data_IF_778050224230
#
_entry.id   IF_778050224230
#
_cell.length_a   1.000
_cell.length_b   1.000
_cell.length_c   1.000
_cell.angle_alpha   90.00
_cell.angle_beta   90.00
_cell.angle_gamma   90.00
#
_symmetry.space_group_name_H-M   'P 1'
#
loop_
_entity.id
_entity.type
_entity.pdbx_description
1 polymer ?
#
# COMPACT_ATOMS: atom_id res chain seq x y z
N UNK A 1 -12.84 -5.93 25.47
CA UNK A 1 -12.87 -4.98 24.06
C UNK A 1 -11.80 -5.10 23.66
N UNK A 2 -11.09 -5.18 23.04
CA UNK A 2 -9.64 -5.01 22.92
C UNK A 2 -9.96 -3.96 21.78
N UNK A 3 -9.49 -2.28 21.27
CA UNK A 3 -9.63 -1.36 20.65
C UNK A 3 -10.04 -1.69 19.20
N UNK A 4 -10.98 -1.26 18.99
CA UNK A 4 -10.73 -1.55 17.42
C UNK A 4 -9.59 -0.74 16.83
N UNK A 5 -9.53 0.40 17.32
CA UNK A 5 -8.53 1.50 16.73
C UNK A 5 -6.86 0.82 16.54
N UNK A 6 -6.84 -0.72 17.22
CA UNK A 6 -5.31 -1.07 16.62
C UNK A 6 -5.12 -2.06 15.69
N UNK A 7 -6.33 -2.36 14.70
CA UNK A 7 -6.66 -3.25 13.98
C UNK A 7 -6.37 -2.65 12.34
N UNK A 8 -6.70 -1.34 11.86
CA UNK A 8 -5.96 -0.78 10.93
C UNK A 8 -4.58 -0.06 10.93
N UNK A 9 -3.10 -0.49 10.75
CA UNK A 9 -2.32 0.07 11.44
C UNK A 9 -2.04 1.15 10.68
N UNK A 10 -2.53 2.08 10.91
CA UNK A 10 -2.01 3.90 10.58
C UNK A 10 -0.68 3.87 10.50
N UNK A 11 0.25 3.60 11.67
CA UNK A 11 1.38 4.12 11.70
C UNK A 11 1.86 3.95 10.33
N UNK A 12 2.01 3.09 9.31
CA UNK A 12 2.71 2.58 8.29
C UNK A 12 1.99 4.18 7.58
N UNK A 13 0.93 4.30 7.50
CA UNK A 13 0.71 5.51 6.11
C UNK A 13 0.73 6.43 6.92
N UNK A 14 0.64 6.86 8.05
CA UNK A 14 1.06 8.52 9.10
C UNK A 14 2.64 8.34 8.66
N UNK A 15 3.76 7.37 9.07
CA UNK A 15 5.30 7.88 8.60
C UNK A 15 5.67 7.68 7.01
N UNK A 16 4.96 7.06 6.16
CA UNK A 16 4.76 7.07 5.16
C UNK A 16 4.70 8.79 4.43
N UNK A 17 3.53 9.15 5.34
CA UNK A 17 3.08 10.72 4.87
C UNK A 17 4.60 11.56 5.60
N UNK A 18 4.10 11.52 6.63
CA UNK A 18 5.78 12.58 7.37
C UNK A 18 7.09 12.07 6.25
N UNK A 19 7.36 11.15 6.08
CA UNK A 19 8.57 11.15 4.68
C UNK A 19 8.75 11.85 3.98
N UNK A 20 7.59 11.50 2.89
CA UNK A 20 6.81 12.39 2.20
C UNK A 20 6.82 13.79 2.05
N UNK A 21 6.21 14.31 3.20
CA UNK A 21 6.65 15.62 3.69
C UNK A 21 8.07 16.28 3.71
N UNK A 22 8.93 15.74 4.29
CA UNK A 22 10.11 15.49 4.31
C UNK A 22 11.19 15.86 3.42
N UNK A 23 10.76 15.14 2.56
CA UNK A 23 11.22 14.51 1.20
C UNK A 23 10.51 16.11 0.12
N UNK A 24 9.59 16.54 0.28
CA UNK A 24 9.49 17.40 -0.45
C UNK A 24 9.53 18.60 -0.17
N UNK A 25 9.20 18.95 1.09
CA UNK A 25 9.67 20.56 1.63
C UNK A 25 11.07 20.76 1.86
N UNK A 26 11.43 19.65 2.76
CA UNK A 26 12.90 19.65 3.45
C UNK A 26 13.43 18.85 2.63
N UNK A 27 13.62 18.93 1.42
CA UNK A 27 14.72 17.75 0.36
C UNK A 27 15.81 17.95 0.32
N UNK A 28 16.58 18.81 0.72
CA UNK A 28 17.86 19.26 0.91
C UNK A 28 18.35 18.04 2.31
N UNK A 29 17.73 18.39 3.22
CA UNK A 29 17.95 18.00 4.77
C UNK A 29 18.25 16.40 4.92
N UNK A 30 16.82 16.00 3.71
CA UNK A 30 16.17 14.58 4.03
C UNK A 30 17.81 13.79 2.65
N UNK A 31 18.07 14.38 2.01
CA UNK A 31 19.25 13.86 0.76
C UNK A 31 20.88 14.11 1.36
N UNK A 32 20.86 14.28 2.24
CA UNK A 32 22.12 14.97 2.71
C UNK A 32 22.04 13.74 4.46
N UNK A 33 20.91 13.87 4.98
CA UNK A 33 20.65 12.79 5.66
C UNK A 33 21.06 10.73 5.56
N UNK A 34 20.60 10.86 4.07
CA UNK A 34 20.66 9.61 3.16
C UNK A 34 22.33 9.23 2.84
N UNK A 35 23.29 10.40 2.74
CA UNK A 35 25.21 9.89 2.26
C UNK A 35 25.13 9.90 4.15
N UNK A 36 24.93 11.17 4.96
CA UNK A 36 25.75 11.67 6.08
C UNK A 36 26.03 10.30 6.66
N UNK A 37 24.35 9.79 7.05
CA UNK A 37 24.05 8.07 7.91
C UNK A 37 24.77 7.04 7.51
N UNK A 38 24.87 6.47 6.79
CA UNK A 38 25.70 5.43 6.18
C UNK A 38 27.27 5.61 6.32
N UNK A 39 27.81 6.96 6.47
CA UNK A 39 29.17 6.81 6.95
C UNK A 39 29.19 7.29 8.40
N UNK A 40 28.57 8.04 9.02
CA UNK A 40 28.68 7.82 10.64
C UNK A 40 28.58 6.42 10.73
N UNK A 41 27.87 5.58 10.62
CA UNK A 41 27.80 4.13 10.92
C UNK A 41 28.91 3.26 10.22
N UNK A 42 30.02 3.68 9.56
CA UNK A 42 31.11 2.80 8.91
C UNK A 42 30.43 1.95 7.80
N UNK A 43 29.24 1.88 7.11
CA UNK A 43 28.64 1.37 5.83
C UNK A 43 29.23 1.66 4.78
N UNK A 44 29.96 0.73 4.13
CA UNK A 44 30.55 0.59 2.81
C UNK A 44 30.06 0.48 1.78
N UNK A 45 29.38 1.87 1.33
CA UNK A 45 29.05 1.87 0.03
C UNK A 45 29.97 1.61 -1.58
N UNK A 46 29.18 1.17 -2.37
CA UNK A 46 30.02 1.36 -3.55
C UNK A 46 29.90 2.75 -4.04
N UNK A 47 29.39 3.21 -3.78
CA UNK A 47 29.40 4.38 -4.22
C UNK A 47 29.19 5.38 -3.04
N UNK A 48 30.40 6.13 -2.04
CA UNK A 48 30.50 7.10 -0.97
C UNK A 48 29.91 8.09 -1.35
N UNK A 49 29.63 8.72 -2.23
CA UNK A 49 28.61 10.36 -2.19
C UNK A 49 27.41 9.55 -3.00
N UNK A 50 26.68 8.80 -3.21
CA UNK A 50 25.31 8.44 -3.20
C UNK A 50 24.49 8.33 -2.18
N UNK A 51 23.46 9.15 -2.62
CA UNK A 51 22.44 9.04 -1.49
C UNK A 51 21.71 7.33 -0.77
N UNK A 52 21.88 7.15 -0.29
CA UNK A 52 21.29 5.79 0.06
C UNK A 52 19.85 5.80 0.00
N UNK A 53 19.43 4.57 -1.08
CA UNK A 53 18.66 4.72 -1.15
C UNK A 53 17.53 4.04 -0.30
N UNK A 54 16.55 4.85 0.47
CA UNK A 54 16.18 4.69 1.09
C UNK A 54 14.54 4.08 0.97
N UNK A 55 14.13 4.49 -0.22
CA UNK A 55 13.05 4.12 -0.96
C UNK A 55 13.29 3.18 -1.97
N UNK A 56 13.80 1.91 -1.57
CA UNK A 56 13.71 1.38 -2.88
C UNK A 56 12.41 -0.03 -2.56
N UNK A 57 12.81 -0.96 -3.32
CA UNK A 57 11.64 -2.04 -3.54
C UNK A 57 11.36 -3.05 -2.21
N UNK A 58 12.01 -2.94 -1.72
CA UNK A 58 11.50 -3.31 -0.48
C UNK A 58 10.95 -2.40 0.22
N UNK A 59 11.02 -1.43 0.38
CA UNK A 59 10.38 -0.20 1.28
C UNK A 59 8.70 -0.08 0.34
N UNK A 60 8.87 -0.03 -1.04
CA UNK A 60 7.61 -0.14 -1.70
C UNK A 60 6.56 -1.43 -1.13
N UNK A 61 7.65 -2.73 -1.70
CA UNK A 61 6.93 -3.88 -0.98
C UNK A 61 6.37 -4.06 0.36
N UNK A 62 7.12 -3.19 1.54
CA UNK A 62 6.42 -2.89 2.72
C UNK A 62 5.44 -2.41 3.12
N UNK A 63 4.99 -1.27 2.17
CA UNK A 63 4.59 -0.08 2.41
C UNK A 63 2.96 -0.90 1.45
N UNK A 64 2.73 -1.22 0.96
CA UNK A 64 2.06 -2.38 0.06
C UNK A 64 1.50 -3.63 1.15
N UNK A 65 2.26 -4.31 1.80
CA UNK A 65 2.20 -4.61 2.52
C UNK A 65 1.33 -4.52 4.11
N UNK A 66 2.23 -3.51 4.19
CA UNK A 66 1.09 -2.63 5.51
C UNK A 66 -0.22 -1.87 5.36
N UNK A 67 -0.66 -1.52 4.03
CA UNK A 67 -1.87 -0.96 3.74
C UNK A 67 -2.93 -1.78 2.68
N UNK A 68 -2.35 -2.72 2.52
CA UNK A 68 -3.50 -3.90 1.45
C UNK A 68 -3.46 -5.15 2.69
N UNK A 69 -2.46 -5.92 2.85
CA UNK A 69 -2.58 -7.16 3.45
C UNK A 69 -2.58 -6.61 5.15
N UNK A 70 -2.00 -5.79 5.44
CA UNK A 70 -2.48 -5.64 7.46
C UNK A 70 -3.91 -5.56 7.88
N UNK A 71 -4.55 -4.28 7.41
CA UNK A 71 -5.51 -3.65 7.53
C UNK A 71 -6.85 -4.55 7.91
N UNK A 72 -7.05 -5.46 8.52
CA UNK A 72 -7.72 -6.82 8.30
C UNK A 72 -9.35 -6.45 8.01
N UNK A 73 -9.52 -5.10 8.37
CA UNK A 73 -11.05 -4.52 8.15
C UNK A 73 -11.39 -4.45 6.47
N UNK A 74 -10.45 -3.85 5.85
CA UNK A 74 -10.61 -4.54 4.42
C UNK A 74 -11.37 -5.47 3.99
N UNK A 75 -11.07 -6.70 4.79
CA UNK A 75 -11.77 -8.34 4.32
C UNK A 75 -13.12 -8.29 4.58
N UNK A 76 -13.25 -7.39 5.51
CA UNK A 76 -14.93 -7.55 6.20
C UNK A 76 -15.86 -6.71 5.26
N UNK A 77 -15.00 -5.99 4.69
CA UNK A 77 -16.01 -4.71 3.91
C UNK A 77 -16.96 -5.36 2.83
N UNK A 78 -18.19 -5.07 2.61
CA UNK A 78 -18.73 -5.08 1.73
C UNK A 78 -18.45 -5.33 0.07
N UNK A 79 -18.61 -5.89 -1.14
CA UNK A 79 -18.38 -5.75 -2.37
C UNK A 79 -18.49 -3.99 -2.85
N UNK A 80 -19.63 -3.49 -2.72
CA UNK A 80 -20.81 -2.20 -2.35
C UNK A 80 -20.12 -1.12 -1.34
N UNK A 81 -19.31 -1.31 -0.74
CA UNK A 81 -18.82 -0.70 0.47
C UNK A 81 -17.88 0.56 -0.23
N UNK A 82 -18.65 1.88 0.74
CA UNK A 82 -18.13 3.02 0.20
C UNK A 82 -16.84 2.69 -0.31
N UNK A 83 -15.62 2.46 0.59
CA UNK A 83 -14.28 2.38 -0.05
C UNK A 83 -13.97 2.02 -1.58
N UNK A 84 -15.28 1.21 -1.34
CA UNK A 84 -14.27 0.55 -3.22
C UNK A 84 -14.90 1.43 -4.32
N UNK A 85 -16.07 1.75 -3.41
CA UNK A 85 -16.97 2.66 -5.01
C UNK A 85 -16.20 3.88 -4.85
N UNK A 86 -15.08 4.55 -3.80
CA UNK A 86 -14.33 5.24 -3.88
C UNK A 86 -13.18 5.16 -4.87
N UNK A 87 -12.58 3.97 -4.52
CA UNK A 87 -11.70 3.39 -5.65
C UNK A 87 -11.70 2.99 -7.05
N UNK A 88 -12.94 2.67 -7.51
CA UNK A 88 -13.56 2.64 -8.87
C UNK A 88 -13.74 3.80 -9.32
N UNK A 89 -14.45 4.95 -8.72
CA UNK A 89 -14.44 6.11 -8.98
C UNK A 89 -13.43 7.21 -9.58
N UNK A 90 -12.42 6.51 -8.54
CA UNK A 90 -10.90 7.21 -9.16
C UNK A 90 -10.35 6.90 -10.20
N UNK A 91 -10.41 5.50 -10.25
CA UNK A 91 -9.91 4.83 -10.93
C UNK A 91 -8.62 4.54 -10.73
N UNK A 92 -8.42 4.36 -9.36
CA UNK A 92 -6.73 3.73 -8.72
C UNK A 92 -5.84 2.83 -9.69
N UNK A 93 -6.61 1.81 -9.94
CA UNK A 93 -6.11 0.63 -10.87
C UNK A 93 -4.95 1.20 -12.36
N UNK A 94 -5.35 2.42 -13.01
CA UNK A 94 -4.97 3.26 -13.75
C UNK A 94 -3.30 3.11 -13.81
N UNK A 95 -3.09 3.12 -12.42
CA UNK A 95 -1.43 3.33 -12.27
C UNK A 95 -1.09 1.84 -13.05
N UNK A 96 -2.05 0.84 -12.67
CA UNK A 96 -1.20 -0.39 -13.66
C UNK A 96 -1.10 -0.79 -14.53
N UNK A 97 -0.36 -1.44 -15.32
CA UNK A 97 -0.48 -2.01 -16.67
C UNK A 97 -1.26 -3.72 -16.11
N UNK A 98 -2.77 -3.39 -16.75
CA UNK A 98 -3.16 -5.14 -16.55
C UNK A 98 -2.66 -5.87 -17.46
N UNK A 99 -1.92 -7.33 -17.68
CA UNK A 99 -1.70 -8.23 -18.37
C UNK A 99 -2.22 -9.43 -18.94
N UNK A 100 -3.47 -9.70 -17.59
CA UNK A 100 -4.27 -10.87 -17.32
C UNK A 100 -5.30 -10.17 -16.22
N UNK A 101 -6.38 -10.11 -16.53
CA UNK A 101 -7.79 -10.29 -15.74
C UNK A 101 -9.40 -11.16 -15.84
N UNK A 102 -9.79 -11.77 -14.96
CA UNK A 102 -11.18 -12.17 -15.01
C UNK A 102 -12.34 -11.40 -15.25
N UNK A 103 -12.06 -10.31 -13.72
CA UNK A 103 -12.86 -9.19 -13.51
C UNK A 103 -12.50 -8.21 -13.99
N UNK A 104 -12.70 -7.27 -14.23
CA UNK A 104 -12.44 -5.65 -14.62
C UNK A 104 -12.47 -5.33 -13.17
N UNK A 105 -11.77 -4.19 -13.09
CA UNK A 105 -11.87 -3.04 -11.95
C UNK A 105 -13.23 -2.76 -11.43
N UNK A 106 -13.98 -2.23 -12.71
CA UNK A 106 -15.37 -1.57 -12.57
C UNK A 106 -16.65 -2.33 -12.19
N UNK A 107 -15.87 -3.78 -12.34
CA UNK A 107 -17.14 -4.62 -12.27
C UNK A 107 -17.07 -5.33 -11.02
N UNK A 108 -15.95 -5.76 -10.56
CA UNK A 108 -15.62 -5.69 -8.83
C UNK A 108 -13.70 -5.31 -8.52
N UNK A 109 -13.63 -4.16 -7.77
CA UNK A 109 -12.67 -3.31 -7.03
C UNK A 109 -12.42 -4.47 -6.07
N UNK A 110 -13.28 -5.37 -5.56
CA UNK A 110 -12.80 -6.24 -4.03
C UNK A 110 -11.69 -7.32 -4.54
N UNK A 111 -12.16 -7.93 -6.13
CA UNK A 111 -11.13 -8.63 -6.69
C UNK A 111 -9.95 -8.36 -6.83
N UNK A 112 -9.52 -7.33 -7.54
CA UNK A 112 -8.34 -7.08 -7.47
C UNK A 112 -7.66 -6.77 -6.41
N UNK A 113 -8.22 -6.38 -5.12
CA UNK A 113 -7.51 -5.75 -4.04
C UNK A 113 -7.47 -7.10 -3.35
N UNK A 114 -8.32 -8.28 -3.19
CA UNK A 114 -7.98 -9.29 -2.97
C UNK A 114 -6.50 -10.25 -3.78
N UNK A 115 -6.49 -10.21 -4.84
CA UNK A 115 -5.41 -10.39 -5.63
C UNK A 115 -4.29 -9.61 -5.46
N UNK A 116 -4.45 -8.77 -5.47
CA UNK A 116 -3.04 -7.73 -4.99
C UNK A 116 -2.39 -8.23 -3.23
N UNK A 117 -3.55 -8.61 -3.00
CA UNK A 117 -3.13 -8.70 -1.38
C UNK A 117 -2.96 -9.98 -1.33
N UNK A 118 -3.38 -10.86 -2.17
CA UNK A 118 -2.42 -12.16 -2.20
C UNK A 118 -1.16 -12.57 -2.59
N UNK A 119 -0.99 -11.71 -4.26
CA UNK A 119 0.30 -11.44 -4.40
C UNK A 119 1.08 -11.15 -3.49
N UNK A 120 0.52 -10.06 -2.77
CA UNK A 120 2.03 -9.11 -1.36
C UNK A 120 2.23 -9.84 -0.43
N UNK A 121 0.70 -10.93 0.01
CA UNK A 121 1.26 -11.76 1.44
C UNK A 121 1.78 -13.10 0.67
N UNK A 122 1.63 -13.48 -0.45
CA UNK A 122 2.56 -14.69 -0.70
C UNK A 122 3.93 -14.77 -1.41
N UNK A 123 4.25 -13.27 -2.00
CA UNK A 123 5.64 -12.89 -2.40
C UNK A 123 5.37 -13.32 -4.02
N UNK A 124 3.86 -13.34 -4.48
CA UNK A 124 3.85 -13.61 -5.78
C UNK A 124 4.16 -12.12 -6.37
N UNK A 125 5.08 -11.85 -6.42
CA UNK A 125 6.18 -10.82 -7.50
C UNK A 125 7.31 -10.62 -7.55
N UNK A 126 7.70 -10.37 -8.97
CA UNK A 126 9.14 -9.89 -9.27
C UNK A 126 9.47 -9.13 -9.24
N UNK A 127 10.84 -8.44 -9.21
CA UNK A 127 11.46 -6.65 -9.40
C UNK A 127 12.10 -7.14 -10.58
N UNK A 128 11.85 -5.66 -11.73
CA UNK A 128 12.51 -6.26 -13.46
C UNK A 128 13.49 -5.18 -12.94
N UNK A 129 14.36 -4.76 -14.02
CA UNK A 129 15.88 -4.69 -13.69
C UNK A 129 15.45 -2.72 -13.75
N UNK A 130 14.59 -2.34 -14.70
CA UNK A 130 13.70 -1.17 -14.47
C UNK A 130 13.09 -0.64 -13.00
N UNK A 131 13.16 -1.57 -12.00
CA UNK A 131 12.55 -1.17 -10.87
C UNK A 131 10.48 -1.69 -10.58
N UNK A 132 9.74 -1.85 -12.16
CA UNK A 132 9.00 -2.13 -12.01
C UNK A 132 8.32 -3.45 -11.18
N UNK A 133 7.26 -3.52 -10.36
CA UNK A 133 7.23 -4.95 -9.93
C UNK A 133 5.54 -5.75 -10.54
N UNK A 134 6.06 -6.68 -11.30
CA UNK A 134 5.33 -8.07 -11.92
C UNK A 134 4.61 -8.49 -10.74
N UNK A 135 3.13 -8.79 -11.00
CA UNK A 135 2.42 -8.94 -9.83
C UNK A 135 1.64 -10.47 -10.03
N UNK A 136 1.23 -11.41 -9.64
CA UNK A 136 0.32 -12.18 -10.13
C UNK A 136 -0.38 -13.35 -8.91
N UNK A 137 -1.58 -13.54 -9.33
CA UNK A 137 -2.53 -14.03 -7.66
C UNK A 137 -2.17 -15.57 -7.26
N UNK A 138 -1.26 -16.61 -7.97
CA UNK A 138 -1.51 -17.48 -7.98
C UNK A 138 0.58 -18.10 -7.74
N UNK A 139 0.69 -19.29 -6.63
CA UNK A 139 1.93 -19.63 -6.39
C UNK A 139 2.80 -19.64 -7.71
N UNK A 140 4.18 -19.21 -7.95
CA UNK A 140 5.34 -19.76 -8.68
C UNK A 140 5.90 -21.34 -8.85
N UNK A 141 4.90 -21.85 -8.61
CA UNK A 141 5.29 -23.19 -8.40
C UNK A 141 4.81 -23.83 -9.53
N UNK A 142 5.59 -24.16 -10.81
CA UNK A 142 5.62 -25.12 -11.59
C UNK A 142 4.47 -24.65 -12.30
N UNK A 143 3.75 -23.81 -12.03
CA UNK A 143 2.30 -23.78 -12.95
C UNK A 143 2.64 -23.16 -14.05
N UNK A 144 2.17 -22.95 -14.89
CA UNK A 144 2.48 -21.93 -15.88
C UNK A 144 1.82 -20.83 -16.02
N UNK A 145 2.02 -19.68 -17.02
CA UNK A 145 1.24 -18.64 -16.81
C UNK A 145 0.13 -18.49 -17.35
N UNK A 146 -0.59 -20.00 -18.00
CA UNK A 146 -2.11 -19.79 -18.31
C UNK A 146 -2.50 -19.85 -17.29
N UNK A 147 -2.87 -20.45 -15.98
CA UNK A 147 -3.63 -20.54 -14.56
C UNK A 147 -3.51 -19.20 -13.91
N UNK A 148 -2.73 -18.33 -14.09
CA UNK A 148 -2.76 -17.01 -13.16
C UNK A 148 -4.35 -16.22 -14.09
N UNK A 149 -5.11 -15.92 -13.13
CA UNK A 149 -6.12 -15.25 -13.12
C UNK A 149 -6.01 -13.77 -13.58
N UNK A 150 -5.14 -13.32 -12.66
CA UNK A 150 -4.55 -11.92 -12.45
C UNK A 150 -3.47 -11.71 -12.33
N UNK A 151 -2.73 -10.49 -13.36
CA UNK A 151 -1.47 -10.28 -13.62
C UNK A 151 -1.01 -9.27 -14.07
N UNK A 152 -0.12 -8.11 -13.55
CA UNK A 152 -0.45 -6.81 -13.49
C UNK A 152 1.05 -6.48 -13.27
N UNK A 153 1.17 -5.16 -13.90
CA UNK A 153 2.89 -4.41 -13.50
C UNK A 153 2.45 -3.39 -13.18
N UNK A 154 3.28 -2.73 -12.42
CA UNK A 154 3.34 -0.67 -12.16
C UNK A 154 5.25 -0.91 -12.13
N UNK A 155 5.17 0.67 -12.70
CA UNK A 155 6.53 1.04 -12.34
C UNK A 155 6.88 1.86 -11.17
N UNK A 156 7.80 1.86 -10.66
CA UNK A 156 8.29 3.29 -10.22
C UNK A 156 7.37 4.29 -9.62
N UNK A 157 6.91 5.17 -10.59
CA UNK A 157 6.39 6.37 -10.55
C UNK A 157 4.55 6.12 -10.57
N UNK A 158 4.48 5.28 -10.63
CA UNK A 158 3.34 4.87 -10.42
C UNK A 158 2.85 4.07 -9.14
N UNK A 159 3.90 3.53 -8.47
CA UNK A 159 3.29 2.80 -7.53
C UNK A 159 3.70 3.93 -6.32
N UNK A 160 4.33 4.80 -6.81
CA UNK A 160 4.38 5.86 -5.80
C UNK A 160 2.79 6.85 -5.75
N UNK A 161 2.48 7.09 -7.02
CA UNK A 161 0.93 7.86 -7.18
C UNK A 161 -0.19 6.62 -6.33
N UNK A 162 -0.10 5.36 -6.71
CA UNK A 162 -0.74 4.06 -5.90
C UNK A 162 -1.07 4.13 -4.37
N UNK A 163 0.28 4.60 -4.16
CA UNK A 163 0.37 4.72 -2.60
C UNK A 163 -0.23 5.72 -1.47
N UNK A 164 0.26 7.04 -2.48
CA UNK A 164 -0.40 7.89 -2.14
C UNK A 164 -1.95 7.83 -1.83
N UNK A 165 -2.55 7.30 -3.23
CA UNK A 165 -4.01 7.48 -3.36
C UNK A 165 -5.16 6.40 -2.11
N UNK A 166 -4.43 5.09 -2.19
CA UNK A 166 -5.04 4.17 -1.05
C UNK A 166 -4.44 4.62 0.44
N UNK A 167 -3.79 5.34 0.72
CA UNK A 167 -3.12 5.64 2.18
C UNK A 167 -4.33 7.06 2.27
N UNK A 168 -4.65 7.80 1.35
CA UNK A 168 -5.60 8.78 1.33
C UNK A 168 -7.48 8.14 1.76
N UNK A 169 -7.53 6.70 1.43
CA UNK A 169 -8.74 5.69 1.35
C UNK A 169 -8.39 4.93 2.69
N UNK A 170 -7.34 4.89 3.22
CA UNK A 170 -7.26 4.13 4.36
C UNK A 170 -7.33 5.10 5.61
N UNK A 171 -6.79 6.42 5.48
CA UNK A 171 -7.32 7.26 6.24
C UNK A 171 -8.81 8.14 6.41
N UNK A 172 -9.21 8.14 5.65
CA UNK A 172 -10.57 8.27 5.53
C UNK A 172 -11.21 7.49 6.30
N UNK A 173 -11.37 5.64 5.57
CA UNK A 173 -11.90 4.81 6.54
C UNK A 173 -11.57 4.84 7.79
N UNK A 174 -10.52 4.95 8.50
CA UNK A 174 -10.37 4.84 9.65
C UNK A 174 -10.77 6.07 10.40
N UNK A 175 -10.82 7.27 9.75
CA UNK A 175 -11.51 8.50 10.69
C UNK A 175 -13.16 8.21 10.81
N UNK A 176 -13.59 7.66 9.72
CA UNK A 176 -14.97 6.80 9.32
C UNK A 176 -15.10 5.84 10.78
N UNK A 177 -14.58 5.25 10.85
CA UNK A 177 -14.62 4.14 11.87
C UNK A 177 -14.33 4.91 13.25
N UNK A 178 -13.33 5.43 13.45
CA UNK A 178 -13.09 6.34 14.72
C UNK A 178 -14.44 7.09 15.55
N UNK A 179 -15.17 7.71 13.94
CA UNK A 179 -16.46 8.75 14.81
C UNK A 179 -17.43 7.78 15.22
N UNK A 180 -17.70 6.81 14.52
CA UNK A 180 -18.48 6.09 14.10
C UNK A 180 -18.79 5.03 16.12
N UNK A 181 -17.52 5.00 16.28
CA UNK A 181 -17.22 4.60 18.13
C UNK A 181 -17.37 5.69 18.64
N UNK A 182 -16.89 7.01 18.49
CA UNK A 182 -17.52 8.07 19.29
C UNK A 182 -18.56 8.35 19.30
N UNK A 183 -19.53 8.16 18.89
CA UNK A 183 -20.72 8.43 18.84
C UNK A 183 -21.62 7.41 19.08
N UNK A 184 -21.59 6.04 19.24
CA UNK A 184 -21.88 5.20 19.47
C UNK A 184 -21.92 4.91 21.07
N UNK A 185 -20.53 5.27 21.39
CA UNK A 185 -20.36 5.44 23.04
C UNK A 185 -21.01 6.66 23.92
N UNK A 186 -21.35 7.70 22.89
CA UNK A 186 -21.90 9.12 23.53
C UNK A 186 -23.66 9.06 23.70
N UNK A 187 -24.07 7.78 22.89
CA UNK A 187 -25.36 7.34 23.04
C UNK A 187 -25.29 6.73 24.04
N UNK A 188 -24.36 5.47 24.56
CA UNK A 188 -24.64 4.09 25.36
C UNK A 188 -24.46 5.33 27.16
N UNK A 189 -23.89 6.80 27.30
CA UNK A 189 -23.44 7.58 28.20
C UNK A 189 -24.62 8.11 28.46
N UNK A 190 -25.69 8.18 27.45
CA UNK A 190 -26.80 9.37 27.30
C UNK A 190 -28.05 8.66 27.93
N UNK A 191 -27.77 7.50 27.69
CA UNK A 191 -28.95 6.41 27.96
C UNK A 191 -28.94 5.73 29.39
N UNK A 192 -27.60 6.15 29.95
CA UNK A 192 -27.72 5.59 31.29
C UNK A 192 -27.56 6.27 32.07
#
# INVERSE_FOLDING_TARGET
MSKLINQISIGCAVNAAIINDVMTKEKGTFNDSCIEVPKKHNIISPEPNMAWPFQNASWEAYKLYCMIVVPKELYKLAKDDKYYLDLVKEDVMRNFTIKKQEKSFQESALYHFNSLRNSISHVNYSITDDGSFVMWDHKYRQEAEELWHWHIEINKSDMDLFLGEISRHIFNLYNEIERGLRDSNTYAIITS
#
